data_IF_480894896290
#
_entry.id   IF_480894896290
#
_cell.length_a   1.000
_cell.length_b   1.000
_cell.length_c   1.000
_cell.angle_alpha   90.00
_cell.angle_beta   90.00
_cell.angle_gamma   90.00
#
_symmetry.space_group_name_H-M   'P 1'
#
loop_
_entity.id
_entity.type
_entity.pdbx_description
1 polymer ?
#
# COMPACT_ATOMS: atom_id res chain seq x y z
N UNK A 1 14.62 21.34 51.90
CA UNK A 1 15.42 20.31 51.18
C UNK A 1 14.46 20.01 50.14
N UNK A 2 13.33 20.62 49.80
CA UNK A 2 12.30 20.58 48.56
C UNK A 2 12.28 21.12 47.34
N UNK A 3 13.52 21.16 46.37
CA UNK A 3 13.87 21.91 45.11
C UNK A 3 14.34 21.34 44.26
N UNK A 4 14.81 20.00 44.26
CA UNK A 4 15.32 19.16 43.72
C UNK A 4 14.83 18.13 42.92
N UNK A 5 13.60 17.45 43.21
CA UNK A 5 12.65 16.67 42.63
C UNK A 5 12.22 17.19 41.72
N UNK A 6 11.61 18.30 41.37
CA UNK A 6 10.70 19.22 40.31
C UNK A 6 11.03 19.45 39.15
N UNK A 7 12.76 19.37 39.16
CA UNK A 7 13.56 19.45 37.70
C UNK A 7 13.47 18.20 37.27
N UNK A 8 13.79 17.16 38.14
CA UNK A 8 13.79 15.53 37.25
C UNK A 8 12.72 15.40 36.36
N UNK A 9 11.49 15.41 37.22
CA UNK A 9 10.62 15.25 36.88
C UNK A 9 9.80 16.00 35.04
N UNK A 10 10.02 17.10 35.34
CA UNK A 10 9.88 17.91 33.86
C UNK A 10 10.86 17.37 32.96
N UNK A 11 12.21 16.83 33.22
CA UNK A 11 12.71 16.18 32.25
C UNK A 11 12.16 14.89 31.48
N UNK A 12 12.07 14.26 32.74
CA UNK A 12 11.29 12.77 32.47
C UNK A 12 9.73 13.38 31.66
N UNK A 13 9.13 14.18 32.33
CA UNK A 13 7.64 14.48 30.79
C UNK A 13 8.01 14.95 29.90
N UNK A 14 9.25 15.95 29.47
CA UNK A 14 9.65 16.24 28.29
C UNK A 14 10.56 15.22 27.11
N UNK A 15 10.63 14.05 28.17
CA UNK A 15 11.64 13.08 27.64
C UNK A 15 10.26 11.69 26.95
N UNK A 16 9.06 11.72 27.19
CA UNK A 16 8.14 11.32 27.32
C UNK A 16 7.12 11.92 26.20
N UNK A 17 7.49 13.08 25.82
CA UNK A 17 6.78 14.18 24.76
C UNK A 17 7.67 13.23 23.39
N UNK A 18 8.49 13.27 23.45
CA UNK A 18 9.40 12.61 22.43
C UNK A 18 9.14 11.20 22.12
N UNK A 19 7.60 10.83 22.29
CA UNK A 19 6.62 9.24 21.66
C UNK A 19 6.62 9.71 20.61
N UNK A 20 7.39 9.40 19.72
CA UNK A 20 7.19 8.78 18.48
C UNK A 20 5.76 9.05 17.65
N UNK A 21 6.13 10.53 16.59
CA UNK A 21 5.26 10.13 15.70
C UNK A 21 6.02 9.36 14.69
N UNK A 22 5.17 8.22 14.99
CA UNK A 22 5.61 6.67 14.01
C UNK A 22 4.93 7.33 12.81
N UNK A 23 5.67 8.11 11.62
CA UNK A 23 4.68 8.34 10.61
C UNK A 23 4.78 6.31 9.80
N UNK A 24 3.74 6.55 9.59
CA UNK A 24 3.22 5.05 9.02
C UNK A 24 3.98 5.32 7.71
N UNK A 25 5.07 4.54 7.31
CA UNK A 25 5.69 4.79 5.91
C UNK A 25 5.02 3.55 5.09
N UNK A 26 4.32 4.15 4.09
CA UNK A 26 3.67 2.95 3.35
C UNK A 26 4.72 2.21 2.61
N UNK A 27 4.68 0.93 2.74
CA UNK A 27 5.14 -0.08 1.95
C UNK A 27 5.70 -0.11 0.85
N UNK A 28 5.11 0.33 -0.06
CA UNK A 28 5.09 0.65 -1.34
C UNK A 28 4.34 1.98 -1.99
N UNK A 29 5.15 2.45 -1.95
CA UNK A 29 4.51 3.59 -2.98
C UNK A 29 4.55 3.65 -4.59
N UNK A 30 3.46 4.54 -5.09
CA UNK A 30 3.18 4.41 -6.62
C UNK A 30 2.83 5.77 -7.10
N UNK A 31 3.31 6.18 -7.73
CA UNK A 31 3.12 7.80 -8.90
C UNK A 31 2.86 7.04 -10.32
N UNK A 32 2.47 8.20 -10.89
CA UNK A 32 2.81 8.41 -12.54
C UNK A 32 4.27 8.43 -13.10
N UNK A 33 4.49 7.76 -14.11
CA UNK A 33 5.76 7.92 -14.89
C UNK A 33 6.11 8.87 -15.20
N UNK A 34 5.31 9.70 -15.61
CA UNK A 34 4.93 10.87 -16.33
C UNK A 34 4.30 11.70 -15.76
N UNK A 35 4.42 13.25 -15.68
CA UNK A 35 3.56 14.10 -14.95
C UNK A 35 1.52 14.17 -15.97
N UNK A 36 1.84 14.11 -17.40
CA UNK A 36 0.74 13.80 -17.78
C UNK A 36 -0.62 13.59 -17.98
N UNK A 37 -1.53 14.18 -17.61
CA UNK A 37 -2.59 13.78 -17.16
C UNK A 37 -3.53 13.50 -18.50
N UNK A 38 -3.65 12.11 -19.18
CA UNK A 38 -4.45 11.68 -20.25
C UNK A 38 -5.77 13.04 -19.89
N UNK A 39 -6.33 13.27 -21.62
CA UNK A 39 -7.02 14.15 -21.94
C UNK A 39 -8.51 13.47 -22.34
N UNK A 40 -8.47 12.28 -22.62
CA UNK A 40 -9.22 10.82 -23.40
C UNK A 40 -9.46 9.55 -22.41
N UNK A 41 -10.84 9.32 -21.99
CA UNK A 41 -10.80 7.83 -21.15
C UNK A 41 -11.60 7.15 -22.03
N UNK A 42 -11.20 5.70 -22.16
CA UNK A 42 -10.17 5.13 -21.06
C UNK A 42 -8.89 5.06 -21.44
N UNK A 43 -8.10 5.71 -20.37
CA UNK A 43 -6.73 5.64 -20.56
C UNK A 43 -5.88 4.67 -19.87
N UNK A 44 -4.91 4.41 -20.15
CA UNK A 44 -3.54 3.17 -19.70
C UNK A 44 -2.62 4.13 -19.72
N UNK A 45 -2.17 4.42 -17.91
CA UNK A 45 -0.95 5.12 -18.01
C UNK A 45 -0.19 4.43 -17.70
N UNK A 46 1.45 4.79 -17.27
CA UNK A 46 2.72 3.77 -17.08
C UNK A 46 2.64 4.73 -15.38
N UNK A 47 2.76 3.36 -14.10
CA UNK A 47 2.93 3.43 -12.72
C UNK A 47 3.85 3.05 -12.52
N UNK A 48 4.86 3.93 -12.12
CA UNK A 48 5.68 3.74 -11.56
C UNK A 48 5.56 3.48 -9.71
N UNK A 49 6.52 2.82 -9.36
CA UNK A 49 6.71 1.73 -7.82
C UNK A 49 7.64 2.00 -7.50
N UNK A 50 7.61 2.31 -6.37
CA UNK A 50 9.14 1.79 -5.29
C UNK A 50 8.80 1.40 -3.54
N UNK A 51 9.27 0.15 -3.53
CA UNK A 51 8.94 -0.84 -2.16
C UNK A 51 10.10 -0.36 -1.12
N UNK A 52 9.62 -0.20 -0.26
CA UNK A 52 10.88 0.12 0.67
C UNK A 52 11.82 -0.49 1.18
N UNK A 53 12.88 0.00 1.47
CA UNK A 53 14.72 -0.70 1.64
C UNK A 53 14.02 -2.09 2.93
N UNK A 54 13.11 -2.24 4.00
CA UNK A 54 13.15 -2.63 5.17
C UNK A 54 11.96 -4.06 4.37
N UNK A 55 11.02 -4.13 3.51
CA UNK A 55 10.07 -4.87 3.29
C UNK A 55 10.50 -5.62 1.99
N UNK A 56 11.32 -6.52 2.36
CA UNK A 56 12.29 -7.73 1.47
C UNK A 56 11.15 -8.79 1.24
N UNK A 57 9.94 -8.77 1.64
CA UNK A 57 9.13 -9.82 1.05
C UNK A 57 8.07 -9.67 0.50
N UNK A 58 7.81 -8.15 -0.26
CA UNK A 58 6.87 -7.73 -0.72
C UNK A 58 7.51 -7.71 -2.83
N UNK A 59 8.63 -8.14 -3.16
CA UNK A 59 9.31 -8.13 -4.07
C UNK A 59 9.78 -9.64 -4.44
N UNK A 60 10.18 -9.82 -5.90
CA UNK A 60 10.77 -11.25 -6.20
C UNK A 60 9.69 -11.85 -6.80
N UNK A 61 10.30 -13.42 -6.98
CA UNK A 61 9.43 -14.71 -7.47
C UNK A 61 8.27 -14.53 -6.90
N UNK A 62 7.40 -14.36 -7.98
CA UNK A 62 5.65 -15.39 -7.57
C UNK A 62 5.33 -14.20 -6.77
N UNK A 63 5.39 -12.73 -6.76
CA UNK A 63 5.25 -11.39 -5.75
C UNK A 63 4.31 -10.70 -6.35
N UNK A 64 2.95 -10.59 -6.34
CA UNK A 64 1.79 -9.87 -7.05
C UNK A 64 0.91 -9.08 -6.47
N UNK A 65 0.46 -8.29 -6.66
CA UNK A 65 -0.68 -7.46 -6.17
C UNK A 65 -1.72 -7.39 -7.58
N UNK A 66 -2.81 -6.27 -6.87
CA UNK A 66 -4.54 -6.23 -7.31
C UNK A 66 -4.65 -5.01 -6.48
N UNK A 67 -5.16 -4.09 -7.53
CA UNK A 67 -5.85 -2.78 -6.56
C UNK A 67 -7.35 -3.22 -6.53
N UNK A 68 -7.92 -2.85 -5.36
CA UNK A 68 -8.89 -2.56 -5.46
C UNK A 68 -9.99 -1.50 -5.50
N UNK A 69 -10.94 -1.03 -5.99
CA UNK A 69 -11.34 0.51 -6.07
C UNK A 69 -12.66 0.03 -5.17
N UNK A 70 -12.51 0.61 -3.72
CA UNK A 70 -13.86 0.67 -3.00
C UNK A 70 -14.50 2.28 -2.85
N UNK A 71 -15.91 2.45 -3.20
CA UNK A 71 -16.66 3.16 -2.83
C UNK A 71 -16.91 3.27 -1.45
N UNK A 72 -16.49 3.80 -0.52
CA UNK A 72 -16.90 4.27 0.86
C UNK A 72 -18.02 5.89 0.63
N UNK A 73 -19.59 5.79 0.20
CA UNK A 73 -20.13 6.99 0.28
C UNK A 73 -19.65 8.07 -1.00
N UNK A 74 -18.85 8.90 -0.75
CA UNK A 74 -18.27 10.53 -0.91
C UNK A 74 -16.88 9.73 -1.13
N UNK A 75 -15.96 8.72 -0.92
CA UNK A 75 -15.18 8.60 -0.59
C UNK A 75 -14.33 7.47 -1.68
N UNK A 76 -13.85 7.97 -3.09
CA UNK A 76 -13.03 6.49 -3.08
C UNK A 76 -12.04 5.77 -2.52
N UNK A 77 -11.40 4.75 -2.43
CA UNK A 77 -10.14 4.47 -1.94
C UNK A 77 -9.39 3.17 -2.59
N UNK A 78 -8.01 3.76 -3.34
CA UNK A 78 -7.52 2.36 -3.55
C UNK A 78 -6.90 1.77 -3.14
N UNK A 79 -7.19 0.52 -2.56
CA UNK A 79 -6.10 -0.62 -1.62
C UNK A 79 -5.45 -1.93 -2.47
N UNK A 80 -4.28 -1.74 -2.20
CA UNK A 80 -3.71 -3.06 -2.70
C UNK A 80 -3.53 -3.87 -1.80
N UNK A 81 -3.87 -5.13 -2.44
CA UNK A 81 -4.19 -6.55 -2.20
C UNK A 81 -2.89 -6.82 -2.58
N UNK A 82 -1.77 -7.96 -1.84
CA UNK A 82 -1.07 -8.74 -2.02
C UNK A 82 -1.89 -10.13 -2.34
N UNK A 83 -1.27 -10.80 -3.45
CA UNK A 83 -1.95 -12.09 -4.39
C UNK A 83 -0.91 -13.38 -4.19
N UNK A 84 -1.81 -14.32 -3.74
CA UNK A 84 -0.69 -15.57 -4.11
C UNK A 84 -1.48 -16.07 -5.46
N UNK A 85 -1.18 -16.60 -6.59
CA UNK A 85 -1.17 -17.53 -7.24
C UNK A 85 -1.70 -18.80 -7.23
N UNK A 86 -2.61 -19.51 -7.52
CA UNK A 86 -3.16 -20.96 -7.18
C UNK A 86 -3.26 -21.20 -8.77
N UNK A 87 -3.80 -22.68 -8.83
CA UNK A 87 -4.43 -23.25 -9.51
C UNK A 87 -5.10 -22.63 -10.68
N UNK A 88 -6.50 -21.86 -9.69
CA UNK A 88 -7.89 -21.17 -10.08
C UNK A 88 -7.89 -19.93 -9.87
N UNK A 89 -6.44 -19.29 -10.23
CA UNK A 89 -6.59 -17.97 -10.08
C UNK A 89 -5.56 -17.48 -9.42
N UNK A 90 -6.18 -16.33 -8.99
CA UNK A 90 -5.01 -15.68 -7.52
C UNK A 90 -6.43 -15.48 -6.61
N UNK A 91 -5.47 -15.57 -5.42
CA UNK A 91 -6.60 -15.71 -3.99
C UNK A 91 -5.48 -14.39 -3.07
N UNK A 92 -6.17 -13.55 -2.39
CA UNK A 92 -5.98 -12.29 -1.59
C UNK A 92 -5.54 -13.40 -0.22
N UNK A 93 -4.04 -12.75 0.40
CA UNK A 93 -3.57 -13.01 1.24
C UNK A 93 -3.38 -11.36 2.24
N UNK A 94 -3.54 -11.71 3.36
CA UNK A 94 -2.89 -11.16 4.45
C UNK A 94 -4.00 -9.87 4.59
N UNK A 95 -5.03 -10.05 4.26
CA UNK A 95 -6.47 -9.50 5.10
C UNK A 95 -7.21 -10.52 5.75
N UNK A 96 -8.91 -9.40 5.98
CA UNK A 96 -9.43 -10.27 6.57
C UNK A 96 -10.51 -10.93 6.30
N UNK A 97 -10.70 -10.90 4.66
CA UNK A 97 -10.80 -11.88 3.37
C UNK A 97 -9.90 -12.83 3.53
N UNK A 98 -8.87 -13.59 3.94
CA UNK A 98 -7.91 -14.07 3.81
C UNK A 98 -8.86 -15.44 3.34
N UNK A 99 -8.65 -15.96 2.42
CA UNK A 99 -8.69 -16.94 1.27
C UNK A 99 -9.98 -16.52 0.03
N UNK A 100 -10.36 -15.32 -0.40
CA UNK A 100 -11.18 -14.84 -0.94
C UNK A 100 -10.43 -15.20 -2.11
N UNK A 101 -10.83 -15.53 -3.39
CA UNK A 101 -10.41 -16.20 -4.65
C UNK A 101 -10.54 -14.91 -5.68
N UNK A 102 -9.76 -14.19 -6.57
CA UNK A 102 -10.46 -13.63 -7.58
C UNK A 102 -11.00 -14.09 -8.77
N UNK A 103 -11.97 -15.00 -8.85
CA UNK A 103 -12.09 -15.88 -9.94
C UNK A 103 -12.02 -14.92 -11.47
N UNK A 104 -12.65 -13.37 -11.18
CA UNK A 104 -12.17 -12.60 -12.57
C UNK A 104 -12.23 -11.16 -11.48
N UNK A 105 -10.79 -10.58 -12.06
CA UNK A 105 -10.41 -9.22 -11.31
C UNK A 105 -11.93 -8.48 -11.60
N UNK A 106 -12.02 -7.91 -13.35
CA UNK A 106 -12.94 -6.88 -13.64
C UNK A 106 -14.33 -7.22 -13.15
N UNK A 107 -14.49 -8.79 -12.56
CA UNK A 107 -16.01 -8.80 -12.23
C UNK A 107 -16.55 -7.99 -10.49
N UNK A 108 -15.29 -7.93 -10.07
CA UNK A 108 -15.43 -7.80 -8.95
C UNK A 108 -14.24 -6.02 -8.32
N UNK A 109 -14.67 -4.83 -9.15
CA UNK A 109 -13.39 -3.96 -9.34
C UNK A 109 -12.32 -3.94 -8.56
N UNK A 110 -11.64 -4.48 -9.29
CA UNK A 110 -10.36 -5.27 -9.38
C UNK A 110 -9.32 -4.89 -10.30
N UNK A 111 -8.30 -4.80 -10.52
CA UNK A 111 -7.42 -4.14 -11.42
C UNK A 111 -6.61 -5.35 -11.73
N UNK A 112 -6.36 -5.41 -12.99
CA UNK A 112 -5.25 -6.21 -13.47
C UNK A 112 -4.61 -6.81 -12.18
N UNK A 113 -3.96 -7.94 -12.74
CA UNK A 113 -2.90 -8.94 -11.70
C UNK A 113 -1.20 -8.14 -11.85
N UNK A 114 -0.70 -7.99 -10.87
CA UNK A 114 0.60 -6.80 -11.35
C UNK A 114 1.52 -7.46 -10.65
N UNK A 115 2.79 -7.77 -11.60
CA UNK A 115 3.80 -8.41 -10.93
C UNK A 115 4.62 -7.58 -10.27
N UNK A 116 5.44 -7.80 -8.75
CA UNK A 116 6.68 -6.98 -8.02
C UNK A 116 7.70 -7.97 -8.51
N UNK A 117 8.37 -8.13 -9.51
CA UNK A 117 9.42 -8.29 -9.94
C UNK A 117 10.86 -7.82 -9.35
N UNK A 118 10.66 -6.95 -9.39
CA UNK A 118 11.96 -6.09 -8.82
C UNK A 118 11.40 -4.85 -7.21
N UNK A 119 12.46 -4.54 -6.81
CA UNK A 119 12.09 -3.57 -5.45
C UNK A 119 11.56 -2.16 -6.15
N UNK A 120 11.85 -1.90 -7.88
CA UNK A 120 11.01 -0.77 -8.26
C UNK A 120 10.88 -1.24 -9.77
N UNK A 121 9.97 -0.70 -9.85
CA UNK A 121 9.65 -1.36 -11.60
C UNK A 121 8.23 -0.15 -12.09
N UNK A 122 7.96 -0.58 -13.40
CA UNK A 122 6.91 0.14 -14.18
C UNK A 122 6.04 -0.76 -14.54
N UNK A 123 4.43 -0.49 -14.29
CA UNK A 123 3.18 -1.48 -14.70
C UNK A 123 2.47 -0.53 -15.34
N UNK A 124 1.26 -1.07 -16.02
CA UNK A 124 0.87 -0.12 -17.17
C UNK A 124 -0.92 -0.50 -16.44
N UNK A 125 -1.58 0.44 -16.08
CA UNK A 125 -3.06 0.71 -15.25
C UNK A 125 -4.03 1.15 -16.36
N UNK A 126 -5.07 0.52 -16.57
CA UNK A 126 -6.18 1.12 -17.74
C UNK A 126 -6.94 1.73 -16.65
N UNK A 127 -7.66 2.98 -16.92
CA UNK A 127 -8.32 3.88 -15.44
C UNK A 127 -9.69 4.38 -16.86
N UNK A 128 -10.84 3.46 -16.52
CA UNK A 128 -12.38 4.11 -17.13
C UNK A 128 -12.66 5.21 -17.32
N UNK A 129 -12.25 5.58 -16.39
CA UNK A 129 -12.87 7.40 -16.16
C UNK A 129 -11.61 8.16 -15.34
N UNK A 130 -11.46 9.38 -15.80
CA UNK A 130 -10.90 10.46 -15.22
C UNK A 130 -10.32 10.47 -13.33
N UNK A 131 -11.82 10.80 -12.92
CA UNK A 131 -11.38 10.47 -11.39
C UNK A 131 -11.02 9.54 -10.59
N UNK A 132 -11.10 8.07 -11.17
CA UNK A 132 -10.19 7.16 -11.21
C UNK A 132 -8.74 7.36 -10.60
N UNK A 133 -8.33 8.07 -11.66
CA UNK A 133 -6.83 8.49 -12.14
C UNK A 133 -6.71 9.36 -11.21
N UNK A 134 -7.37 9.99 -10.85
CA UNK A 134 -7.47 11.52 -9.91
C UNK A 134 -7.39 10.55 -8.59
N UNK A 135 -8.22 10.26 -8.07
CA UNK A 135 -8.70 9.66 -6.77
C UNK A 135 -7.22 8.60 -6.44
N UNK A 136 -6.66 7.88 -7.51
CA UNK A 136 -5.24 6.87 -7.30
C UNK A 136 -4.53 7.97 -6.92
N UNK A 137 -4.09 9.16 -7.82
CA UNK A 137 -2.62 10.12 -7.22
C UNK A 137 -3.34 10.92 -6.28
N UNK A 138 -4.18 11.07 -6.04
CA UNK A 138 -4.30 11.81 -4.40
C UNK A 138 -3.96 10.84 -3.45
N UNK A 139 -4.53 9.96 -3.40
CA UNK A 139 -3.95 9.06 -2.41
C UNK A 139 -2.63 8.52 -2.91
N UNK A 140 -2.16 8.17 -3.64
CA UNK A 140 -0.81 7.71 -4.20
C UNK A 140 0.09 9.41 -3.67
N UNK A 141 0.14 10.00 -3.45
CA UNK A 141 1.16 11.70 -3.16
C UNK A 141 0.60 11.74 -1.90
N UNK A 142 -0.12 11.71 -1.19
CA UNK A 142 -0.32 11.87 -0.07
C UNK A 142 -0.63 10.56 1.02
N UNK A 143 0.48 9.90 0.62
CA UNK A 143 0.68 7.91 1.29
C UNK A 143 -0.33 7.38 1.74
N UNK A 144 -1.83 7.62 1.28
CA UNK A 144 -2.90 6.97 1.12
C UNK A 144 -2.86 5.48 1.09
N UNK A 145 -2.07 5.06 -0.27
CA UNK A 145 -2.13 3.39 -0.15
C UNK A 145 -1.46 2.67 0.11
N UNK A 146 -2.44 1.79 1.10
CA UNK A 146 -2.34 0.73 1.94
C UNK A 146 -2.29 -0.80 1.04
N UNK A 147 -0.76 -0.97 1.82
CA UNK A 147 -0.74 -2.54 1.07
C UNK A 147 -0.96 -3.35 2.12
N UNK A 148 -2.34 -3.94 2.23
CA UNK A 148 -3.03 -5.11 3.67
C UNK A 148 -2.45 -6.00 3.53
N UNK A 149 -1.70 -6.14 4.66
CA UNK A 149 -0.44 -7.04 4.94
C UNK A 149 -0.93 -7.56 6.49
N UNK A 150 -1.41 -9.21 6.46
CA UNK A 150 -1.46 -9.86 8.17
C UNK A 150 -0.25 -10.08 8.62
N UNK A 151 -0.28 -9.90 9.53
CA UNK A 151 0.95 -9.57 10.91
C UNK A 151 2.00 -10.42 10.42
N UNK A 152 2.04 -12.10 9.64
CA UNK A 152 2.85 -12.91 9.72
C UNK A 152 2.98 -13.03 8.56
N UNK A 153 2.67 -12.83 6.83
CA UNK A 153 2.90 -12.85 5.31
C UNK A 153 3.63 -12.32 5.26
N UNK A 154 3.51 -11.06 5.04
CA UNK A 154 4.28 -9.57 4.50
C UNK A 154 5.52 -9.10 4.84
N UNK A 155 5.11 -9.11 6.34
CA UNK A 155 6.78 -8.79 7.11
C UNK A 155 7.88 -9.36 6.91
N UNK A 156 9.18 -8.74 7.18
CA UNK A 156 10.15 -9.12 7.36
C UNK A 156 10.45 -10.07 8.13
N UNK A 157 10.86 -11.56 8.84
CA UNK A 157 12.10 -12.14 10.04
C UNK A 157 11.58 -11.24 10.57
N UNK A 158 12.71 -10.07 10.55
CA UNK A 158 13.20 -9.65 11.55
C UNK A 158 12.16 -8.83 12.55
N UNK A 159 10.64 -8.52 12.04
CA UNK A 159 9.79 -8.05 12.28
C UNK A 159 8.40 -9.11 13.01
N UNK A 160 8.62 -10.12 12.49
CA UNK A 160 7.80 -11.41 13.39
C UNK A 160 8.10 -11.47 14.87
N UNK A 161 8.88 -11.33 15.33
CA UNK A 161 9.36 -11.17 16.78
C UNK A 161 9.59 -10.07 17.67
N UNK A 162 8.13 -9.71 17.64
CA UNK A 162 8.14 -8.81 19.17
C UNK A 162 7.02 -8.65 19.66
#
# INVERSE_FOLDING_TARGET
MIKKCIGFLFLILMLLSLTACEEYVSPIMFQLSDSDYPEKYPATVDIDYYIANDTKNLYGKDKYITFKWDNHGKMSYFTAYPVKKTKDGYIIIGSEHDAYAIPNPEKFGYSEIIPLKEKNGTFKMTFEKEYYLKDFIHDSYMSGLDVVCSYNKCLPESEKEK
#
